data_IF_621302729897
#
_entry.id   IF_621302729897
#
_cell.length_a   1.000
_cell.length_b   1.000
_cell.length_c   1.000
_cell.angle_alpha   90.00
_cell.angle_beta   90.00
_cell.angle_gamma   90.00
#
_symmetry.space_group_name_H-M   'P 1'
#
loop_
_entity.id
_entity.type
_entity.pdbx_description
1 polymer ?
#
# COMPACT_ATOMS: atom_id res chain seq x y z
N UNK A 1 -19.09 13.87 20.04
CA UNK A 1 -19.36 12.01 19.84
C UNK A 1 -18.93 11.23 20.76
N UNK A 2 -19.43 10.10 21.66
CA UNK A 2 -18.87 9.39 22.38
C UNK A 2 -17.45 8.31 21.69
N UNK A 3 -16.91 8.41 22.68
CA UNK A 3 -15.30 7.62 22.56
C UNK A 3 -15.16 6.44 22.97
N UNK A 4 -16.00 5.92 24.08
CA UNK A 4 -15.61 4.64 24.70
C UNK A 4 -17.06 4.18 25.39
N UNK A 5 -17.50 2.73 25.43
CA UNK A 5 -18.43 2.45 26.09
C UNK A 5 -17.88 1.22 26.66
N UNK A 6 -18.47 0.75 27.90
CA UNK A 6 -17.92 -0.20 28.74
C UNK A 6 -19.06 -1.00 28.96
N UNK A 7 -19.38 -2.41 28.53
CA UNK A 7 -20.20 -3.31 29.39
C UNK A 7 -19.93 -4.19 30.50
N UNK A 8 -20.00 -3.69 31.09
CA UNK A 8 -19.69 -4.17 32.85
C UNK A 8 -20.25 -5.65 32.53
N UNK A 9 -21.50 -6.30 32.33
CA UNK A 9 -22.13 -7.14 32.59
C UNK A 9 -21.27 -7.91 31.57
N UNK A 10 -20.75 -8.04 30.55
CA UNK A 10 -20.07 -8.74 29.25
C UNK A 10 -18.60 -8.92 29.79
N UNK A 11 -17.85 -7.68 30.19
CA UNK A 11 -16.69 -7.39 30.58
C UNK A 11 -15.97 -6.97 28.56
N UNK A 12 -17.17 -6.24 27.87
CA UNK A 12 -16.42 -6.09 26.57
C UNK A 12 -16.12 -4.28 26.93
N UNK A 13 -15.59 -3.73 25.74
CA UNK A 13 -15.02 -2.22 25.55
C UNK A 13 -15.10 -2.28 24.38
N UNK A 14 -15.59 -0.93 23.72
CA UNK A 14 -16.10 -0.48 22.75
C UNK A 14 -15.40 0.71 22.72
N UNK A 15 -14.25 1.19 21.72
CA UNK A 15 -13.72 2.26 21.67
C UNK A 15 -14.28 3.00 20.17
N UNK A 16 -14.22 4.23 19.96
CA UNK A 16 -14.90 4.70 18.86
C UNK A 16 -13.93 6.06 18.34
N UNK A 17 -13.21 6.11 17.00
CA UNK A 17 -12.67 7.41 16.28
C UNK A 17 -13.59 7.60 15.78
N UNK A 18 -13.52 9.29 15.21
CA UNK A 18 -14.04 10.25 14.18
C UNK A 18 -13.29 10.92 13.59
N UNK A 19 -13.62 11.20 12.30
CA UNK A 19 -12.70 12.46 11.38
C UNK A 19 -13.17 13.56 12.12
N UNK A 20 -12.70 14.96 10.98
CA UNK A 20 -13.64 16.38 11.14
C UNK A 20 -14.72 16.48 11.40
N UNK A 21 -15.10 15.95 10.41
CA UNK A 21 -16.81 15.78 10.49
C UNK A 21 -17.57 15.11 11.22
N UNK A 22 -17.17 14.75 12.69
CA UNK A 22 -17.95 13.82 13.72
C UNK A 22 -18.74 12.61 12.93
N UNK A 23 -17.74 11.94 11.68
CA UNK A 23 -18.15 11.14 11.18
C UNK A 23 -17.81 9.65 11.75
N UNK A 24 -18.15 8.44 12.44
CA UNK A 24 -17.18 7.77 12.89
C UNK A 24 -16.22 7.08 11.90
N UNK A 25 -15.25 6.83 12.30
CA UNK A 25 -13.67 6.41 11.27
C UNK A 25 -13.53 5.08 11.55
N UNK A 26 -13.55 4.62 12.60
CA UNK A 26 -13.33 3.12 13.36
C UNK A 26 -14.36 2.84 14.85
N UNK A 27 -14.30 1.65 14.88
CA UNK A 27 -15.14 1.19 15.94
C UNK A 27 -13.92 -0.02 16.83
N UNK A 28 -13.92 -0.29 17.90
CA UNK A 28 -12.80 -1.47 18.62
C UNK A 28 -13.78 -2.12 19.49
N UNK A 29 -13.70 -3.08 19.30
CA UNK A 29 -14.57 -4.11 20.72
C UNK A 29 -13.21 -4.92 20.86
N UNK A 30 -13.05 -5.09 21.89
CA UNK A 30 -12.34 -5.71 23.31
C UNK A 30 -12.75 -6.23 24.12
N UNK A 31 -11.89 -7.65 25.01
CA UNK A 31 -12.47 -8.12 25.86
C UNK A 31 -12.49 -9.30 26.04
N UNK A 32 -13.31 -9.81 26.83
CA UNK A 32 -13.31 -11.33 27.35
C UNK A 32 -14.76 -11.65 27.71
N UNK A 33 -15.36 -12.47 27.16
CA UNK A 33 -16.47 -13.17 27.52
C UNK A 33 -16.04 -14.79 27.69
N UNK A 34 -16.79 -15.51 29.03
CA UNK A 34 -16.29 -16.57 28.87
C UNK A 34 -15.13 -17.75 28.52
N UNK A 35 -14.10 -16.53 28.64
CA UNK A 35 -12.71 -17.09 28.47
C UNK A 35 -12.71 -16.88 26.49
N UNK A 36 -13.59 -16.45 26.56
CA UNK A 36 -13.58 -16.23 24.54
C UNK A 36 -12.50 -14.56 24.41
N UNK A 37 -11.56 -14.58 23.92
CA UNK A 37 -11.08 -13.10 23.72
C UNK A 37 -11.46 -12.72 22.51
N UNK A 38 -12.36 -11.05 22.74
CA UNK A 38 -12.37 -10.32 21.79
C UNK A 38 -11.76 -9.45 21.33
N UNK A 39 -11.77 -9.50 19.57
CA UNK A 39 -10.28 -7.76 19.89
C UNK A 39 -10.86 -7.67 18.51
N UNK A 40 -12.29 -7.15 18.09
CA UNK A 40 -12.69 -6.95 16.69
C UNK A 40 -12.27 -5.11 16.68
N UNK A 41 -11.52 -5.06 15.07
CA UNK A 41 -12.00 -3.64 14.47
C UNK A 41 -12.61 -3.29 13.26
N UNK A 42 -13.67 -2.30 13.50
CA UNK A 42 -14.10 -2.33 11.85
C UNK A 42 -14.13 -0.66 11.67
N UNK A 43 -13.23 -0.65 10.55
CA UNK A 43 -12.85 0.66 9.69
C UNK A 43 -14.19 1.53 9.26
N UNK A 44 -13.96 2.73 8.55
CA UNK A 44 -15.23 3.51 8.13
C UNK A 44 -15.17 4.10 7.05
N UNK A 45 -14.71 4.11 6.02
CA UNK A 45 -14.90 5.32 5.01
C UNK A 45 -15.91 5.79 4.30
N UNK A 46 -15.95 7.36 4.06
CA UNK A 46 -16.85 8.10 3.63
C UNK A 46 -16.72 9.16 2.37
N UNK A 47 -17.30 9.00 1.20
CA UNK A 47 -17.43 9.94 0.21
C UNK A 47 -17.93 11.39 1.01
N UNK A 48 -17.55 12.50 -0.06
CA UNK A 48 -17.82 13.76 0.33
C UNK A 48 -19.51 14.32 0.82
N UNK A 49 -20.16 13.64 0.18
CA UNK A 49 -21.73 13.37 0.63
C UNK A 49 -21.94 12.85 1.50
N UNK A 50 -21.30 12.10 2.30
CA UNK A 50 -21.20 11.87 3.85
C UNK A 50 -21.53 9.66 3.72
N UNK A 51 -22.01 9.53 2.55
CA UNK A 51 -22.28 7.95 2.09
C UNK A 51 -20.66 7.21 2.49
N UNK A 52 -21.46 6.02 3.23
CA UNK A 52 -19.98 5.25 3.40
C UNK A 52 -19.71 4.21 2.28
N UNK A 53 -18.60 4.50 1.88
CA UNK A 53 -18.12 4.03 0.76
C UNK A 53 -17.38 2.62 0.97
N UNK A 54 -16.77 2.39 2.19
CA UNK A 54 -16.16 0.95 2.78
C UNK A 54 -16.21 0.67 4.24
N UNK A 55 -16.72 -0.48 4.49
CA UNK A 55 -16.89 -0.93 6.15
C UNK A 55 -15.97 -2.44 5.96
N UNK A 56 -15.22 -2.50 6.62
CA UNK A 56 -13.92 -3.42 6.48
C UNK A 56 -14.66 -4.63 6.91
N UNK A 57 -16.05 -4.61 7.51
CA UNK A 57 -16.55 -6.19 7.74
C UNK A 57 -17.76 -6.31 6.79
N UNK A 58 -18.10 -5.84 5.95
CA UNK A 58 -18.84 -5.62 4.72
C UNK A 58 -18.51 -5.21 3.00
N UNK A 59 -17.51 -4.51 2.97
CA UNK A 59 -17.02 -4.48 1.61
C UNK A 59 -17.09 -2.99 1.26
N UNK A 60 -17.03 -2.44 0.07
CA UNK A 60 -17.44 -1.33 -1.17
C UNK A 60 -18.67 -1.33 -0.96
N UNK A 61 -19.05 -0.03 -1.00
CA UNK A 61 -20.48 0.42 -1.62
C UNK A 61 -20.75 1.42 -2.80
N UNK A 62 -21.54 0.49 -3.72
CA UNK A 62 -21.82 1.39 -4.61
C UNK A 62 -23.12 2.27 -4.51
N UNK A 63 -23.29 3.66 -5.10
CA UNK A 63 -24.35 4.55 -5.09
C UNK A 63 -24.55 4.62 -6.31
N UNK A 64 -26.28 5.00 -6.21
CA UNK A 64 -26.56 5.24 -7.55
C UNK A 64 -26.44 6.98 -8.14
N UNK A 65 -25.96 6.98 -9.73
CA UNK A 65 -25.31 8.53 -9.87
C UNK A 65 -26.45 9.52 -10.12
N UNK A 66 -27.80 8.87 -9.92
CA UNK A 66 -28.95 9.77 -9.86
C UNK A 66 -29.64 10.17 -8.56
N UNK A 67 -29.59 9.04 -7.74
CA UNK A 67 -29.31 8.89 -5.91
C UNK A 67 -28.66 8.66 -5.41
N UNK A 68 -27.99 10.42 -5.15
CA UNK A 68 -26.38 9.95 -4.31
C UNK A 68 -26.42 9.02 -3.06
N UNK A 69 -27.84 9.00 -2.30
CA UNK A 69 -27.57 8.40 -1.00
C UNK A 69 -28.65 6.89 -1.38
N UNK A 70 -29.13 6.37 -2.68
CA UNK A 70 -29.11 4.86 -3.13
C UNK A 70 -28.39 4.30 -3.49
N UNK A 71 -28.18 3.43 -2.44
CA UNK A 71 -26.68 2.04 -2.44
C UNK A 71 -27.42 1.58 -3.18
N UNK A 72 -26.74 1.15 -4.27
CA UNK A 72 -27.15 0.03 -5.63
C UNK A 72 -26.39 -1.07 -5.70
N UNK A 73 -25.20 -1.49 -4.73
CA UNK A 73 -24.70 -2.42 -4.72
C UNK A 73 -23.73 -2.39 -3.45
N UNK A 74 -23.60 -3.50 -2.43
CA UNK A 74 -22.70 -3.47 -1.62
C UNK A 74 -22.65 -5.09 -1.65
N UNK A 75 -20.76 -4.99 -1.78
CA UNK A 75 -20.18 -5.96 -2.15
C UNK A 75 -19.77 -6.81 -0.82
N UNK A 76 -21.18 -7.98 -0.45
CA UNK A 76 -21.72 -8.61 0.52
C UNK A 76 -20.81 -9.71 0.79
N UNK A 77 -19.17 -9.13 1.02
CA UNK A 77 -18.57 -10.34 1.95
C UNK A 77 -18.86 -10.50 3.37
N UNK A 78 -19.42 -10.74 4.05
CA UNK A 78 -19.70 -10.68 5.35
C UNK A 78 -18.73 -11.87 5.81
N UNK A 79 -17.92 -11.05 7.00
CA UNK A 79 -16.57 -11.37 7.42
C UNK A 79 -17.08 -11.81 8.83
N UNK A 80 -17.55 -12.97 9.29
CA UNK A 80 -17.93 -13.86 10.76
C UNK A 80 -17.31 -14.92 10.48
N UNK A 81 -16.36 -15.32 10.99
CA UNK A 81 -15.94 -16.21 11.62
C UNK A 81 -15.29 -18.19 10.95
N UNK A 82 -13.80 -17.88 10.61
CA UNK A 82 -13.40 -19.07 10.46
C UNK A 82 -13.33 -19.44 9.14
N UNK A 83 -11.71 -18.97 8.59
CA UNK A 83 -10.71 -19.06 7.55
C UNK A 83 -11.40 -19.99 6.84
N UNK A 84 -11.27 -19.58 5.11
CA UNK A 84 -10.19 -19.21 4.63
C UNK A 84 -10.23 -17.71 4.50
N UNK A 85 -9.03 -17.08 4.46
CA UNK A 85 -8.60 -16.09 4.45
C UNK A 85 -8.33 -15.52 3.05
N UNK A 86 -9.26 -15.30 2.14
CA UNK A 86 -9.39 -14.54 0.67
C UNK A 86 -8.10 -13.11 0.74
N UNK A 87 -7.05 -13.51 0.21
CA UNK A 87 -6.09 -12.73 -0.44
C UNK A 87 -6.64 -11.21 -0.65
N UNK A 88 -6.28 -10.27 0.31
CA UNK A 88 -7.05 -9.03 0.23
C UNK A 88 -6.02 -7.89 -0.92
N UNK A 89 -4.94 -8.32 -0.95
CA UNK A 89 -4.07 -7.24 -1.61
C UNK A 89 -3.25 -8.42 -2.41
N UNK A 90 -4.00 -7.94 -3.85
CA UNK A 90 -3.31 -8.98 -5.03
C UNK A 90 -1.76 -8.72 -5.21
N UNK A 91 -0.74 -9.91 -5.15
CA UNK A 91 0.83 -9.97 -5.59
C UNK A 91 0.92 -9.20 -6.63
N UNK A 92 0.48 -8.41 -7.42
CA UNK A 92 0.97 -7.88 -8.97
C UNK A 92 -0.04 -6.70 -9.05
N UNK A 93 -0.02 -6.16 -10.13
CA UNK A 93 0.25 -4.84 -10.31
C UNK A 93 -1.65 -3.97 -10.32
N UNK A 94 -2.36 -5.25 -9.87
CA UNK A 94 -3.83 -5.05 -10.17
C UNK A 94 -4.19 -4.70 -8.89
N UNK A 95 -3.48 -4.58 -7.57
CA UNK A 95 -3.60 -4.37 -6.67
C UNK A 95 -4.54 -3.59 -6.54
N UNK A 96 -5.46 -3.55 -5.19
CA UNK A 96 -5.96 -2.34 -4.77
C UNK A 96 -5.82 -1.44 -3.81
N UNK A 97 -4.16 -2.44 -2.94
CA UNK A 97 -3.84 -1.49 -2.32
C UNK A 97 -3.20 -0.48 -2.72
N UNK A 98 -3.13 0.81 -1.95
CA UNK A 98 -1.93 2.05 -2.01
C UNK A 98 -2.39 2.89 -0.55
N UNK A 99 -0.91 3.61 -0.35
CA UNK A 99 -0.69 4.33 0.41
C UNK A 99 -0.23 5.70 0.08
N UNK A 100 0.06 6.75 0.75
CA UNK A 100 0.70 7.66 0.20
C UNK A 100 1.90 8.24 1.14
N UNK A 101 2.93 8.84 0.43
CA UNK A 101 4.12 9.14 1.25
C UNK A 101 3.66 9.83 2.46
N UNK A 102 4.41 9.51 3.43
CA UNK A 102 4.28 9.97 5.28
C UNK A 102 2.49 9.43 5.64
N UNK A 103 2.48 8.48 4.97
CA UNK A 103 1.21 7.92 5.82
C UNK A 103 1.75 6.68 6.21
N UNK A 104 0.91 5.48 6.92
CA UNK A 104 0.93 4.19 7.30
C UNK A 104 -0.18 3.22 6.49
N UNK A 105 -0.10 2.19 6.32
CA UNK A 105 -1.16 1.42 6.04
C UNK A 105 -0.55 -0.05 6.57
N UNK A 106 -1.48 -0.82 7.21
CA UNK A 106 -1.87 -1.89 8.00
C UNK A 106 -2.42 -3.33 6.98
N UNK A 107 -1.84 -4.29 7.16
CA UNK A 107 -2.36 -5.48 6.28
C UNK A 107 -2.22 -6.61 7.14
N UNK A 108 -2.40 -7.77 6.77
CA UNK A 108 -2.26 -8.96 7.18
C UNK A 108 -2.05 -9.82 6.70
N UNK A 109 -0.66 -10.78 6.63
CA UNK A 109 -0.44 -12.03 6.06
C UNK A 109 -0.99 -13.06 6.26
N UNK A 110 -2.32 -13.36 5.62
CA UNK A 110 -3.24 -14.13 5.91
C UNK A 110 -2.84 -15.95 5.70
N UNK A 111 -1.65 -16.26 4.98
CA UNK A 111 -2.05 -17.61 4.29
C UNK A 111 -0.55 -17.95 4.20
N UNK A 112 0.22 -18.57 4.38
CA UNK A 112 1.28 -18.86 3.68
C UNK A 112 1.38 -18.83 2.38
N UNK A 113 2.67 -17.96 1.83
CA UNK A 113 3.21 -17.50 0.22
C UNK A 113 2.13 -16.41 0.11
N UNK A 114 1.27 -15.50 1.05
CA UNK A 114 0.64 -14.55 0.49
C UNK A 114 1.51 -13.19 0.62
N UNK A 115 1.62 -12.56 0.24
CA UNK A 115 2.00 -11.25 -0.27
C UNK A 115 0.90 -9.99 -0.68
N UNK A 116 0.93 -9.45 0.05
CA UNK A 116 0.50 -7.77 -0.25
C UNK A 116 1.20 -6.92 -0.66
N UNK A 117 0.39 -6.26 -1.98
CA UNK A 117 1.43 -5.20 -2.60
C UNK A 117 0.73 -3.73 -2.79
N UNK A 118 1.36 -3.03 -2.42
CA UNK A 118 0.87 -1.58 -2.20
C UNK A 118 1.27 -1.23 -3.59
N UNK A 119 0.44 0.03 -4.05
CA UNK A 119 0.90 0.93 -5.01
C UNK A 119 1.29 2.47 -3.97
N UNK A 120 2.22 2.75 -4.44
CA UNK A 120 2.15 4.07 -4.40
C UNK A 120 3.14 5.14 -5.23
N UNK A 121 2.68 6.67 -5.61
CA UNK A 121 3.33 6.94 -6.64
C UNK A 121 4.45 8.18 -6.03
N UNK A 122 6.13 7.73 -6.78
CA UNK A 122 6.86 8.32 -6.24
C UNK A 122 7.65 9.40 -7.16
N UNK A 123 7.79 10.50 -6.94
CA UNK A 123 8.49 11.53 -7.79
C UNK A 123 10.22 11.24 -8.48
N UNK A 124 10.96 11.42 -9.39
CA UNK A 124 12.51 11.21 -9.73
C UNK A 124 13.22 12.20 -8.77
N UNK A 125 14.01 11.24 -7.81
CA UNK A 125 15.35 11.73 -7.15
C UNK A 125 14.81 11.60 -5.98
N UNK A 126 13.77 11.59 -5.51
CA UNK A 126 12.59 11.11 -4.48
C UNK A 126 13.49 10.02 -3.41
N UNK A 127 13.74 10.10 -2.77
CA UNK A 127 14.42 8.96 -1.35
C UNK A 127 13.51 8.81 -0.83
N UNK A 128 13.23 7.33 -0.17
CA UNK A 128 12.35 7.26 0.61
C UNK A 128 12.82 5.80 1.04
N UNK A 129 12.05 5.83 2.54
CA UNK A 129 12.63 4.63 3.13
C UNK A 129 11.04 4.01 3.95
N UNK A 130 10.82 2.67 3.19
CA UNK A 130 9.80 1.95 3.74
C UNK A 130 10.38 0.99 4.83
N UNK A 131 9.49 1.29 5.81
CA UNK A 131 9.87 0.66 7.25
C UNK A 131 8.31 -0.46 7.28
N UNK A 132 8.78 -1.71 7.13
CA UNK A 132 7.79 -2.32 7.43
C UNK A 132 7.73 -3.52 8.95
N UNK A 133 6.30 -3.20 9.69
CA UNK A 133 7.12 -3.25 11.60
C UNK A 133 5.88 -4.31 11.47
N UNK A 134 5.89 -5.14 12.71
CA UNK A 134 4.76 -6.31 12.78
C UNK A 134 5.43 -6.10 14.63
N UNK A 135 5.42 -7.60 15.39
CA UNK A 135 5.15 -7.54 16.45
C UNK A 135 6.53 -7.45 17.18
N UNK A 136 7.43 -7.05 16.66
CA UNK A 136 9.21 -6.87 17.28
C UNK A 136 8.36 -5.19 17.98
N UNK A 137 7.98 -4.19 16.87
CA UNK A 137 7.63 -2.58 17.72
C UNK A 137 6.51 -2.70 18.31
N UNK A 138 5.24 -3.76 18.50
CA UNK A 138 3.92 -3.35 18.75
C UNK A 138 3.32 -3.07 17.45
N UNK A 139 3.65 -3.07 16.17
CA UNK A 139 2.99 -2.33 15.21
C UNK A 139 1.87 -3.29 14.49
N UNK A 140 2.04 -5.00 14.67
CA UNK A 140 1.18 -5.62 13.99
C UNK A 140 1.51 -7.15 15.01
N UNK A 141 1.20 -8.03 14.84
CA UNK A 141 1.21 -9.48 15.21
C UNK A 141 2.03 -10.59 14.49
N UNK A 142 2.58 -10.56 12.92
CA UNK A 142 3.45 -10.68 12.00
C UNK A 142 4.85 -10.79 12.94
N UNK A 143 4.99 -12.02 13.48
CA UNK A 143 6.58 -12.04 13.91
C UNK A 143 7.72 -11.43 12.97
N UNK A 144 8.25 -12.15 12.03
CA UNK A 144 9.00 -11.82 11.45
C UNK A 144 8.61 -11.39 9.79
N UNK A 145 7.96 -10.06 9.63
CA UNK A 145 8.30 -9.40 8.51
C UNK A 145 8.88 -9.60 7.51
N UNK A 146 8.64 -9.36 6.29
CA UNK A 146 9.87 -9.50 5.36
C UNK A 146 9.40 -9.12 4.02
N UNK A 147 9.76 -7.50 3.43
CA UNK A 147 10.08 -6.09 2.52
C UNK A 147 10.53 -7.42 1.19
N UNK A 148 9.50 -8.15 0.60
CA UNK A 148 10.03 -8.40 -0.69
C UNK A 148 10.26 -8.22 -1.94
N UNK A 149 10.28 -6.62 -2.00
CA UNK A 149 10.79 -5.98 -2.70
C UNK A 149 10.37 -4.74 -3.29
N UNK A 150 10.75 -3.90 -4.02
CA UNK A 150 9.97 -2.60 -4.47
C UNK A 150 10.01 -2.82 -6.50
N UNK A 151 8.57 -2.74 -6.90
CA UNK A 151 8.65 -3.44 -7.93
C UNK A 151 7.98 -1.76 -8.95
N UNK A 152 8.62 -1.50 -10.09
CA UNK A 152 8.36 -1.19 -11.10
C UNK A 152 6.43 -0.96 -11.46
N UNK A 153 6.70 0.08 -12.23
CA UNK A 153 5.29 0.44 -13.00
C UNK A 153 4.91 -0.71 -13.54
N UNK A 154 5.58 -1.53 -14.19
CA UNK A 154 5.14 -2.64 -15.12
C UNK A 154 5.10 -3.95 -14.49
N UNK A 155 5.14 -4.03 -13.00
CA UNK A 155 5.58 -5.07 -12.12
C UNK A 155 6.90 -5.58 -12.02
N UNK A 156 7.69 -5.15 -12.56
CA UNK A 156 9.42 -5.75 -12.63
C UNK A 156 10.18 -5.21 -11.30
N UNK A 157 10.79 -6.76 -10.45
CA UNK A 157 10.98 -6.33 -9.13
C UNK A 157 12.36 -5.44 -10.18
N UNK A 158 12.85 -4.27 -9.17
CA UNK A 158 13.85 -3.33 -8.37
C UNK A 158 15.25 -4.67 -7.86
N UNK A 159 16.52 -4.85 -8.58
CA UNK A 159 17.20 -5.46 -7.85
C UNK A 159 17.75 -4.41 -6.42
N UNK A 160 17.89 -5.21 -5.36
CA UNK A 160 18.64 -4.48 -4.08
C UNK A 160 17.20 -3.72 -3.45
N UNK A 161 16.50 -4.69 -3.48
CA UNK A 161 15.02 -3.80 -2.63
C UNK A 161 14.16 -4.67 -1.53
N UNK A 162 14.77 -5.94 -1.32
CA UNK A 162 13.98 -6.93 -0.88
C UNK A 162 15.17 -6.86 0.54
N UNK A 163 14.33 -6.69 1.87
CA UNK A 163 15.31 -6.80 3.02
C UNK A 163 14.17 -7.55 4.22
N UNK A 164 14.89 -8.40 4.72
CA UNK A 164 14.86 -9.22 6.45
C UNK A 164 14.37 -8.29 7.33
N UNK A 165 15.98 -8.38 7.45
CA UNK A 165 15.89 -7.68 9.38
C UNK A 165 16.86 -6.26 9.30
N UNK A 166 16.81 -5.50 8.29
CA UNK A 166 17.21 -4.58 8.17
C UNK A 166 16.62 -3.05 9.11
N UNK A 167 15.37 -3.86 9.78
CA UNK A 167 14.43 -2.74 11.06
C UNK A 167 15.20 -3.35 12.22
N UNK A 168 13.58 -2.70 13.23
CA UNK A 168 14.13 -2.72 14.94
C UNK A 168 13.65 -4.21 14.85
N UNK A 169 14.60 -5.17 15.56
CA UNK A 169 14.52 -6.54 15.71
C UNK A 169 14.57 -7.25 14.08
N UNK A 170 12.95 -7.89 14.35
CA UNK A 170 13.01 -8.77 12.68
C UNK A 170 11.92 -7.94 11.80
N UNK A 171 12.02 -6.89 11.86
CA UNK A 171 11.44 -5.98 11.27
C UNK A 171 12.16 -5.66 9.84
N UNK A 172 11.89 -4.98 8.53
CA UNK A 172 12.41 -4.77 7.66
C UNK A 172 12.43 -3.42 7.17
N UNK A 173 13.50 -2.70 6.14
CA UNK A 173 13.39 -1.84 6.14
C UNK A 173 14.37 -1.64 4.86
N UNK A 174 13.76 -1.12 3.69
CA UNK A 174 14.38 -0.35 2.62
C UNK A 174 14.25 0.56 2.23
N UNK A 175 16.06 1.22 1.77
CA UNK A 175 15.61 3.03 1.64
C UNK A 175 15.78 2.99 -0.08
N UNK A 176 15.25 3.66 -0.94
CA UNK A 176 15.02 3.41 -2.24
C UNK A 176 14.75 5.15 -3.00
N UNK A 177 15.54 5.75 -4.10
CA UNK A 177 15.57 6.27 -4.45
C UNK A 177 14.96 6.27 -5.67
N UNK A 178 13.56 6.72 -5.90
CA UNK A 178 13.25 6.47 -7.37
C UNK A 178 13.87 6.88 -8.01
N UNK A 179 14.02 6.82 -9.43
CA UNK A 179 14.56 6.99 -10.73
C UNK A 179 13.80 8.03 -11.93
N UNK A 180 12.45 7.80 -11.49
CA UNK A 180 11.55 8.12 -12.43
C UNK A 180 10.51 8.51 -11.74
N UNK A 181 10.03 9.09 -12.11
CA UNK A 181 8.49 9.89 -11.95
C UNK A 181 7.22 8.80 -12.11
N UNK A 182 6.73 8.20 -11.37
CA UNK A 182 5.90 6.83 -11.47
C UNK A 182 5.23 6.29 -10.52
N UNK A 183 4.17 5.32 -10.50
CA UNK A 183 4.02 4.19 -9.46
C UNK A 183 4.65 3.05 -9.41
N UNK A 184 5.15 3.23 -8.12
CA UNK A 184 5.82 1.69 -7.86
C UNK A 184 4.79 0.73 -6.87
N UNK A 185 5.28 -0.19 -6.55
CA UNK A 185 4.79 -1.83 -5.84
C UNK A 185 5.70 -1.97 -4.60
N UNK A 186 5.25 -1.97 -3.62
CA UNK A 186 5.83 -2.38 -2.38
C UNK A 186 4.86 -3.95 -2.46
N UNK A 187 6.02 -4.61 -2.00
CA UNK A 187 5.54 -6.21 -1.76
C UNK A 187 5.99 -6.36 -0.28
N UNK A 188 5.02 -6.49 0.80
CA UNK A 188 4.72 -7.15 2.44
C UNK A 188 4.57 -8.60 2.16
N UNK A 189 5.15 -9.13 3.01
CA UNK A 189 5.22 -10.97 3.56
C UNK A 189 5.80 -10.87 4.63
N UNK A 190 6.31 -12.12 4.95
CA UNK A 190 6.70 -13.08 5.99
C UNK A 190 7.56 -13.69 5.78
N UNK A 191 9.24 -13.68 6.55
CA UNK A 191 10.27 -14.92 6.27
C UNK A 191 9.89 -15.95 6.42
N UNK A 192 9.34 -16.88 7.18
CA UNK A 192 9.04 -18.06 7.11
C UNK A 192 7.78 -18.27 6.37
N UNK A 193 7.66 -18.36 5.03
CA UNK A 193 6.42 -17.84 3.90
C UNK A 193 5.37 -19.16 4.27
N UNK A 194 5.99 -20.55 4.86
CA UNK A 194 5.26 -21.24 5.01
C UNK A 194 4.30 -21.52 6.15
N UNK A 195 4.36 -20.64 7.38
CA UNK A 195 4.11 -20.69 8.57
C UNK A 195 3.77 -19.32 9.55
N UNK A 196 4.57 -18.15 8.71
CA UNK A 196 4.33 -16.96 9.66
C UNK A 196 2.91 -16.43 8.71
N UNK A 197 2.71 -15.69 9.79
CA UNK A 197 1.39 -15.02 9.46
C UNK A 197 0.78 -13.91 10.48
N UNK A 198 0.55 -12.94 9.83
CA UNK A 198 -0.49 -11.85 11.33
C UNK A 198 -0.33 -10.59 10.47
N UNK A 199 -0.58 -9.70 11.56
CA UNK A 199 -0.61 -8.20 10.86
C UNK A 199 0.92 -7.46 10.83
N UNK A 200 0.67 -6.55 9.99
CA UNK A 200 1.83 -5.37 9.80
C UNK A 200 1.29 -4.13 9.69
N UNK A 201 2.22 -3.48 9.81
CA UNK A 201 2.38 -1.85 9.85
C UNK A 201 3.09 -1.53 8.79
N UNK A 202 3.13 -1.16 7.23
CA UNK A 202 3.70 -0.37 6.43
C UNK A 202 3.95 0.89 6.41
N UNK A 203 5.17 1.74 6.05
CA UNK A 203 5.13 3.12 6.30
C UNK A 203 6.41 3.47 5.00
N UNK A 204 6.06 4.59 4.54
CA UNK A 204 6.69 4.91 3.54
C UNK A 204 7.05 6.60 4.18
N UNK A 205 8.27 6.91 4.56
CA UNK A 205 8.90 8.37 5.03
C UNK A 205 10.02 8.65 3.51
N UNK A 206 9.69 9.97 3.47
CA UNK A 206 10.88 10.87 2.66
C UNK A 206 12.37 10.91 3.49
N UNK A 207 13.58 10.66 3.31
CA UNK A 207 13.97 10.13 4.08
C UNK A 207 15.79 11.38 3.14
N UNK A 208 15.28 11.93 2.15
CA UNK A 208 15.95 12.41 0.93
C UNK A 208 15.41 12.59 -0.19
N UNK A 209 16.04 13.73 -0.59
CA UNK A 209 15.97 14.38 -2.00
C UNK A 209 16.93 14.73 -2.93
N UNK A 210 17.80 13.28 -3.60
CA UNK A 210 18.56 13.76 -4.64
C UNK A 210 18.09 14.61 -5.73
N UNK A 211 18.28 16.01 -5.58
CA UNK A 211 17.83 16.62 -7.20
C UNK A 211 18.96 16.41 -8.07
N UNK A 212 19.72 16.02 -8.00
CA UNK A 212 20.70 15.78 -9.03
C UNK A 212 20.76 14.37 -9.59
N UNK A 213 19.50 13.58 -9.51
CA UNK A 213 19.03 12.16 -9.94
C UNK A 213 18.43 13.59 -11.51
N UNK A 214 19.29 13.64 -12.49
CA UNK A 214 18.86 13.78 -13.53
C UNK A 214 17.95 12.87 -13.45
N UNK A 215 16.67 12.73 -14.09
CA UNK A 215 15.72 11.61 -14.84
C UNK A 215 16.01 11.16 -15.49
N UNK A 216 16.57 9.50 -15.15
CA UNK A 216 16.67 8.58 -15.79
C UNK A 216 15.99 8.75 -16.92
N UNK A 217 16.23 9.75 -18.55
CA UNK A 217 15.18 10.19 -19.15
C UNK A 217 14.54 9.29 -19.44
N UNK A 218 13.35 8.73 -19.73
CA UNK A 218 12.42 8.22 -20.83
C UNK A 218 13.79 8.65 -22.06
N UNK A 219 14.31 6.90 -23.06
CA UNK A 219 14.97 7.45 -23.73
C UNK A 219 14.49 8.06 -24.66
N UNK A 220 15.18 9.21 -25.15
CA UNK A 220 14.41 10.23 -25.58
C UNK A 220 14.56 10.18 -27.08
N UNK A 221 14.37 9.83 -28.11
CA UNK A 221 14.66 9.46 -29.49
C UNK A 221 13.59 10.23 -30.61
N UNK A 222 14.45 11.46 -30.76
CA UNK A 222 13.85 12.29 -31.73
C UNK A 222 14.04 11.79 -32.85
N UNK A 223 12.74 11.59 -34.44
CA UNK A 223 13.41 11.47 -35.31
C UNK A 223 12.94 12.43 -36.60
N UNK A 224 13.41 12.48 -37.46
CA UNK A 224 12.69 13.10 -38.39
C UNK A 224 12.11 12.85 -39.41
N UNK A 225 11.33 13.53 -40.21
CA UNK A 225 10.54 13.04 -41.28
C UNK A 225 11.22 12.06 -42.17
N UNK A 226 12.37 11.38 -42.23
CA UNK A 226 12.51 10.33 -42.71
C UNK A 226 13.23 9.19 -42.12
N UNK A 227 12.93 9.40 -41.20
CA UNK A 227 12.83 8.20 -39.77
C UNK A 227 14.17 7.96 -39.32
N UNK A 228 15.29 8.97 -39.44
CA UNK A 228 16.69 8.97 -38.90
C UNK A 228 16.95 9.59 -37.26
N UNK A 229 16.94 8.83 -36.69
CA UNK A 229 17.52 9.63 -35.02
C UNK A 229 17.80 11.38 -35.27
N UNK A 230 17.39 12.16 -34.91
CA UNK A 230 18.00 13.07 -35.04
C UNK A 230 18.28 13.32 -33.11
N UNK A 231 17.87 13.11 -31.96
CA UNK A 231 18.39 13.09 -30.80
C UNK A 231 18.61 11.74 -29.84
N UNK A 232 19.45 11.55 -29.88
CA UNK A 232 19.40 10.44 -28.55
C UNK A 232 19.98 11.31 -26.81
N UNK A 233 18.89 11.44 -26.12
CA UNK A 233 18.70 12.25 -24.80
C UNK A 233 19.45 13.47 -25.36
N UNK A 234 20.66 13.90 -24.44
CA UNK A 234 21.21 15.30 -24.86
C UNK A 234 22.08 15.31 -26.16
N UNK A 235 22.44 14.08 -26.61
CA UNK A 235 22.97 14.06 -27.69
C UNK A 235 22.35 13.81 -29.03
N UNK A 236 22.66 15.62 -30.07
CA UNK A 236 21.79 15.76 -31.18
C UNK A 236 22.85 14.64 -32.17
N UNK A 237 21.93 14.03 -33.21
CA UNK A 237 22.95 12.95 -34.15
C UNK A 237 22.15 14.37 -35.67
N UNK A 238 23.29 14.89 -36.06
CA UNK A 238 23.28 15.74 -37.41
C UNK A 238 23.11 14.65 -38.26
N UNK A 239 22.32 14.47 -39.92
CA UNK A 239 22.31 13.36 -40.88
C UNK A 239 22.64 14.54 -41.75
N UNK A 240 23.51 13.75 -43.39
CA UNK A 240 23.52 14.32 -44.09
C UNK A 240 21.97 14.36 -44.87
N UNK A 241 22.13 14.76 -46.18
CA UNK A 241 21.08 14.78 -47.59
C UNK A 241 20.88 13.18 -48.08
N UNK A 242 21.96 12.38 -47.63
CA UNK A 242 22.29 10.70 -47.79
C UNK A 242 21.74 9.93 -46.60
N UNK A 243 21.17 10.59 -45.62
CA UNK A 243 20.80 9.70 -44.48
C UNK A 243 21.87 9.10 -44.16
N UNK A 244 23.18 9.72 -44.08
CA UNK A 244 24.29 9.06 -42.75
C UNK A 244 24.56 9.90 -41.85
N UNK A 245 25.12 9.95 -40.87
CA UNK A 245 25.76 10.27 -39.60
C UNK A 245 26.61 11.20 -40.12
N UNK A 246 26.57 12.38 -39.96
CA UNK A 246 27.35 13.76 -40.14
C UNK A 246 28.48 13.71 -38.68
N UNK A 247 29.58 13.29 -38.80
CA UNK A 247 30.65 13.57 -37.80
C UNK A 247 30.77 14.63 -37.12
#
# INVERSE_FOLDING_TARGET
NVTQRQNHQSGLTEDFQYDQLDRLTQSNTTGTIEGVSYNNSTNFQYDINGNITHKSDIGDYDYNAQRPHAITSTDDSPSSTSSPSTDDYNANTTTTGMFTINSSVTGNIETANDKDWFKITLTAGQQVTFDLRGSPTQSGTLSDPYLRGIYDNTGTLISNTTSDDDGIGSNSKVTFTANTSNTYYISAGAYYISSNTGTYTLTATVTGSNANIIPNPSNTYTYDANGNMTQNNNKLIQWTSFNKPKR
#
